data_IF_359177585934
#
_entry.id   IF_359177585934
#
_cell.length_a   1.000
_cell.length_b   1.000
_cell.length_c   1.000
_cell.angle_alpha   90.00
_cell.angle_beta   90.00
_cell.angle_gamma   90.00
#
_symmetry.space_group_name_H-M   'P 1'
#
loop_
_entity.id
_entity.type
_entity.pdbx_description
1 polymer ?
#
# COMPACT_ATOMS: atom_id res chain seq x y z
N UNK A 1 8.82 9.31 -9.04
CA UNK A 1 7.53 8.75 -9.35
C UNK A 1 6.60 9.65 -8.91
N UNK A 2 5.89 10.24 -9.49
CA UNK A 2 4.58 11.56 -9.22
C UNK A 2 3.39 10.64 -8.35
N UNK A 3 2.27 11.64 -8.68
CA UNK A 3 1.31 11.38 -7.73
C UNK A 3 0.35 10.54 -8.73
N UNK A 4 0.43 10.26 -9.81
CA UNK A 4 -0.62 9.23 -10.38
C UNK A 4 -0.03 7.85 -10.78
N UNK A 5 1.30 7.05 -9.86
CA UNK A 5 1.56 5.94 -9.68
C UNK A 5 0.86 5.58 -8.58
N UNK A 6 0.00 4.45 -8.95
CA UNK A 6 -1.29 4.01 -8.04
C UNK A 6 0.34 2.90 -7.25
N UNK A 7 1.44 2.55 -7.82
CA UNK A 7 2.30 1.44 -7.33
C UNK A 7 2.91 2.02 -6.23
N UNK A 8 3.22 3.20 -5.83
CA UNK A 8 3.96 4.15 -5.26
C UNK A 8 3.04 4.82 -4.08
N UNK A 9 3.54 4.41 -2.45
CA UNK A 9 3.17 4.85 -1.76
C UNK A 9 2.50 6.53 -1.88
N UNK A 10 3.23 7.29 -2.66
CA UNK A 10 2.59 8.84 -2.95
C UNK A 10 1.64 8.75 -3.74
N UNK A 11 1.32 8.02 -5.10
CA UNK A 11 0.29 7.98 -5.84
C UNK A 11 -0.56 7.22 -4.85
N UNK A 12 -0.99 6.25 -3.89
CA UNK A 12 -1.82 5.67 -3.05
C UNK A 12 -2.38 6.66 -2.72
N UNK A 13 -1.23 7.49 -1.78
CA UNK A 13 -1.87 8.97 -1.20
C UNK A 13 -2.76 9.45 -1.57
N UNK A 14 -2.32 10.19 -3.04
CA UNK A 14 -3.04 11.09 -3.41
C UNK A 14 -4.15 10.57 -4.37
N UNK A 15 -4.59 9.32 -4.61
CA UNK A 15 -5.62 8.72 -4.95
C UNK A 15 -6.53 8.43 -3.40
N UNK A 16 -6.26 8.41 -1.94
CA UNK A 16 -6.49 8.28 -1.03
C UNK A 16 -6.77 6.94 -0.65
N UNK A 17 -6.01 5.60 -1.73
CA UNK A 17 -6.46 4.56 -1.71
C UNK A 17 -5.44 3.85 -0.90
N UNK A 18 -6.00 2.23 -0.25
CA UNK A 18 -4.23 1.58 0.86
C UNK A 18 -4.02 0.56 -0.14
N UNK A 19 -2.90 -0.30 -0.04
CA UNK A 19 -2.29 -0.72 -0.65
C UNK A 19 -1.01 -1.85 -0.14
N UNK A 20 -0.18 -2.06 -1.04
CA UNK A 20 0.98 -3.21 -0.29
C UNK A 20 2.10 -2.14 0.06
N UNK A 21 2.26 -0.85 -1.23
CA UNK A 21 2.94 0.25 -0.76
C UNK A 21 2.48 1.44 -0.11
N UNK A 22 1.02 1.49 0.42
CA UNK A 22 0.29 2.19 1.41
C UNK A 22 -0.29 2.07 2.49
N UNK A 23 -0.04 0.49 3.32
CA UNK A 23 -0.86 0.09 4.47
C UNK A 23 -2.03 0.84 5.35
N UNK A 24 -2.72 0.57 5.74
CA UNK A 24 -4.09 1.26 6.62
C UNK A 24 -3.37 1.42 8.24
N UNK A 25 -2.74 0.04 8.00
CA UNK A 25 -2.33 -0.52 9.67
C UNK A 25 -0.81 -0.86 9.50
N UNK A 26 -0.21 -0.56 10.22
CA UNK A 26 1.56 -1.47 10.06
C UNK A 26 1.61 -2.98 10.31
N UNK A 27 0.56 -3.65 10.73
CA UNK A 27 0.02 -4.57 11.02
C UNK A 27 -0.24 -5.64 9.90
N UNK A 28 -0.84 -4.77 8.53
CA UNK A 28 -1.39 -5.54 7.54
C UNK A 28 -0.25 -5.92 6.43
N UNK A 29 1.08 -5.54 6.20
CA UNK A 29 2.17 -5.40 5.53
C UNK A 29 2.46 -7.03 5.94
N UNK A 30 2.90 -7.45 7.79
CA UNK A 30 2.93 -8.23 7.87
C UNK A 30 1.83 -10.17 8.04
N UNK A 31 0.41 -9.51 7.94
CA UNK A 31 -0.73 -10.28 7.59
C UNK A 31 -0.89 -10.93 6.47
N UNK A 32 -0.27 -10.16 5.21
CA UNK A 32 -0.91 -10.42 4.02
C UNK A 32 0.64 -11.17 3.44
N UNK A 33 1.74 -11.11 3.87
CA UNK A 33 3.02 -12.33 3.69
C UNK A 33 2.58 -13.20 4.10
N UNK A 34 1.80 -13.81 5.23
CA UNK A 34 1.81 -14.78 6.01
C UNK A 34 0.25 -15.83 5.67
N UNK A 35 -0.56 -15.18 5.32
CA UNK A 35 -1.62 -15.78 4.42
C UNK A 35 -1.55 -16.01 2.96
N UNK A 36 -0.39 -16.57 2.63
CA UNK A 36 -0.17 -16.99 1.50
C UNK A 36 1.12 -17.94 1.61
N UNK A 37 1.55 -18.53 2.65
CA UNK A 37 2.11 -19.51 2.66
C UNK A 37 0.89 -20.43 3.13
#
# INVERSE_FOLDING_TARGET
MGRGDKKTAKGKRFKGSFGKSRPAKKAAVKKKAAKKA
#
